data_IF_719822411524
#
_entry.id   IF_719822411524
#
_cell.length_a   1.000
_cell.length_b   1.000
_cell.length_c   1.000
_cell.angle_alpha   90.00
_cell.angle_beta   90.00
_cell.angle_gamma   90.00
#
_symmetry.space_group_name_H-M   'P 1'
#
loop_
_entity.id
_entity.type
_entity.pdbx_description
1 polymer ?
#
# COMPACT_ATOMS: atom_id res chain seq x y z
N UNK A 1 7.72 3.32 12.89
CA UNK A 1 8.25 4.37 12.50
C UNK A 1 6.85 5.21 12.05
N UNK A 2 6.22 4.25 11.59
CA UNK A 2 5.20 5.09 10.74
C UNK A 2 3.86 6.01 11.73
N UNK A 3 3.57 5.29 12.78
CA UNK A 3 2.78 5.98 13.69
C UNK A 3 3.01 7.34 14.43
N UNK A 4 4.62 8.06 14.12
CA UNK A 4 5.08 8.37 14.69
C UNK A 4 4.71 9.91 13.42
N UNK A 5 4.54 9.60 12.63
CA UNK A 5 4.54 10.94 11.18
C UNK A 5 2.87 11.55 11.30
N UNK A 6 2.10 10.68 12.52
CA UNK A 6 0.46 11.11 12.97
C UNK A 6 0.91 12.72 14.17
N UNK A 7 2.06 12.57 15.11
CA UNK A 7 2.33 13.42 16.36
C UNK A 7 2.51 14.55 15.27
N UNK A 8 1.85 15.78 16.56
CA UNK A 8 1.83 17.18 15.79
C UNK A 8 2.78 17.75 15.82
N UNK A 9 4.35 17.45 16.82
CA UNK A 9 5.25 17.53 16.75
C UNK A 9 6.27 17.04 15.77
N UNK A 10 5.94 15.93 15.05
CA UNK A 10 6.22 15.43 13.85
C UNK A 10 6.45 15.73 12.61
N UNK A 11 4.87 16.63 12.42
CA UNK A 11 4.00 16.85 11.63
C UNK A 11 4.68 18.14 11.53
N UNK A 12 4.62 18.96 12.68
CA UNK A 12 5.17 20.56 12.41
C UNK A 12 7.14 20.48 12.13
N UNK A 13 7.62 19.43 12.45
CA UNK A 13 9.28 19.68 12.06
C UNK A 13 9.23 19.31 10.67
N UNK A 14 7.88 18.06 10.07
CA UNK A 14 8.75 18.30 8.54
C UNK A 14 7.99 18.30 7.33
N UNK A 15 7.15 19.61 8.00
CA UNK A 15 5.95 19.92 7.26
C UNK A 15 5.71 21.35 7.31
N UNK A 16 5.64 22.24 6.54
CA UNK A 16 5.08 23.68 6.01
C UNK A 16 4.72 23.72 4.75
N UNK A 17 3.84 25.26 4.67
CA UNK A 17 3.52 25.54 3.07
C UNK A 17 4.57 25.51 1.74
N UNK A 18 4.98 25.33 1.29
CA UNK A 18 5.68 25.37 0.02
C UNK A 18 6.98 26.75 -0.27
N UNK A 19 5.70 27.44 -0.42
CA UNK A 19 6.05 29.17 -0.64
C UNK A 19 6.23 29.64 0.84
N UNK A 20 5.64 29.88 1.83
CA UNK A 20 5.65 30.75 2.64
C UNK A 20 6.24 30.04 3.95
N UNK A 21 6.70 29.01 4.25
CA UNK A 21 7.12 28.29 5.43
C UNK A 21 5.91 28.01 6.33
N UNK A 22 4.58 28.67 6.48
CA UNK A 22 4.25 28.66 7.63
C UNK A 22 3.56 27.20 7.93
N UNK A 23 3.33 26.77 8.72
CA UNK A 23 2.93 25.47 9.63
C UNK A 23 1.51 24.62 8.97
N UNK A 24 1.46 23.99 9.03
CA UNK A 24 0.09 22.73 8.61
C UNK A 24 -1.13 23.66 10.20
N UNK A 25 -1.93 24.50 10.20
CA UNK A 25 -2.78 24.76 10.45
C UNK A 25 -3.84 23.47 11.23
N UNK A 26 -3.74 24.04 12.97
CA UNK A 26 -4.00 23.03 14.04
C UNK A 26 -5.33 22.36 13.60
N UNK A 27 -6.82 22.92 13.49
CA UNK A 27 -8.15 22.40 12.62
C UNK A 27 -8.06 21.78 11.51
N UNK A 28 -6.69 22.07 10.60
CA UNK A 28 -6.31 21.15 9.18
C UNK A 28 -5.72 19.73 10.00
N UNK A 29 -5.02 19.87 10.73
CA UNK A 29 -4.27 18.50 11.25
C UNK A 29 -5.71 17.66 12.22
N UNK A 30 -6.53 18.06 12.91
CA UNK A 30 -7.48 17.39 13.45
C UNK A 30 -8.27 16.72 12.41
N UNK A 31 -8.73 17.82 11.54
CA UNK A 31 -9.72 16.95 10.45
C UNK A 31 -8.98 16.05 9.49
N UNK A 32 -7.74 15.84 9.43
CA UNK A 32 -6.81 14.54 9.18
C UNK A 32 -6.42 13.37 9.66
N UNK A 33 -6.56 14.01 11.30
CA UNK A 33 -6.23 12.91 12.01
C UNK A 33 -8.04 12.15 12.15
N UNK A 34 -9.28 12.67 11.91
CA UNK A 34 -10.42 12.14 12.24
C UNK A 34 -10.47 11.33 11.26
N UNK A 35 -9.70 11.88 9.64
CA UNK A 35 -10.22 11.12 8.60
C UNK A 35 -8.80 9.39 8.60
N UNK A 36 -7.67 9.56 9.45
CA UNK A 36 -6.91 8.99 9.27
C UNK A 36 -7.60 7.29 9.24
N UNK A 37 -8.68 6.99 9.57
CA UNK A 37 -8.91 5.50 9.33
C UNK A 37 -9.76 5.20 7.94
N UNK A 38 -10.04 6.53 7.30
CA UNK A 38 -11.04 6.22 5.91
C UNK A 38 -10.40 5.22 5.14
N UNK A 39 -11.29 4.16 5.05
CA UNK A 39 -11.09 3.16 3.94
C UNK A 39 -10.14 2.16 4.54
N UNK A 40 -9.69 1.81 5.99
CA UNK A 40 -8.63 1.76 6.45
C UNK A 40 -8.83 -0.31 6.04
N UNK A 41 -10.36 -0.43 5.83
CA UNK A 41 -10.92 -1.74 5.64
C UNK A 41 -10.30 -1.66 4.29
N UNK A 42 -10.28 -1.59 2.99
CA UNK A 42 -10.03 -1.42 1.88
C UNK A 42 -8.52 -1.78 1.35
N UNK A 43 -7.97 -0.41 2.29
CA UNK A 43 -6.41 -0.60 2.36
C UNK A 43 -6.01 -2.13 2.91
N UNK A 44 -6.23 -2.81 3.78
CA UNK A 44 -5.60 -3.95 4.43
C UNK A 44 -6.58 -5.04 3.59
N UNK A 45 -7.73 -5.16 2.41
CA UNK A 45 -7.78 -5.65 1.88
C UNK A 45 -7.22 -6.08 0.58
N UNK A 46 -6.70 -4.80 0.18
CA UNK A 46 -5.41 -5.03 -0.73
C UNK A 46 -4.49 -5.54 -0.30
N UNK A 47 -3.83 -5.87 0.78
CA UNK A 47 -2.54 -6.18 0.75
C UNK A 47 -3.03 -7.69 1.28
N UNK A 48 -3.90 -8.03 1.64
CA UNK A 48 -4.50 -9.74 1.72
C UNK A 48 -4.59 -9.98 0.42
N UNK A 49 -4.69 -9.21 -0.41
CA UNK A 49 -5.30 -9.70 -2.02
C UNK A 49 -3.53 -9.86 -2.34
N UNK A 50 -3.06 -8.74 -2.16
CA UNK A 50 -1.36 -9.11 -2.85
C UNK A 50 -1.11 -10.60 -2.26
N UNK A 51 -1.04 -10.47 -0.33
CA UNK A 51 -0.36 -11.83 -0.08
C UNK A 51 -0.99 -12.91 -0.64
N UNK A 52 -2.45 -13.32 -1.12
CA UNK A 52 -2.86 -14.04 -1.40
C UNK A 52 -2.24 -14.90 -2.38
N UNK A 53 -2.27 -13.79 -3.68
CA UNK A 53 -1.44 -13.58 -4.66
C UNK A 53 -0.09 -14.13 -4.77
N UNK A 54 0.87 -13.71 -4.02
CA UNK A 54 2.14 -14.14 -3.63
C UNK A 54 2.27 -15.76 -3.20
N UNK A 55 1.26 -16.10 -2.27
CA UNK A 55 1.13 -17.55 -2.15
C UNK A 55 0.84 -18.38 -2.83
N UNK A 56 -0.33 -18.23 -3.45
CA UNK A 56 -0.60 -19.03 -4.83
C UNK A 56 0.55 -19.12 -5.69
N UNK A 57 1.11 -18.47 -6.03
CA UNK A 57 1.85 -18.23 -7.21
C UNK A 57 3.05 -19.25 -6.42
N UNK A 58 3.74 -18.78 -5.28
CA UNK A 58 4.78 -19.94 -5.35
C UNK A 58 4.79 -21.29 -4.23
N UNK A 59 3.24 -21.47 -3.89
CA UNK A 59 2.96 -22.48 -3.62
C UNK A 59 2.46 -23.52 -4.49
N UNK A 60 1.43 -23.04 -5.13
CA UNK A 60 0.99 -24.17 -6.36
C UNK A 60 1.38 -24.06 -7.68
N UNK A 61 2.09 -23.25 -8.02
CA UNK A 61 3.21 -23.31 -9.10
C UNK A 61 3.95 -24.32 -9.39
N UNK A 62 3.43 -25.43 -10.36
CA UNK A 62 4.09 -26.84 -11.00
C UNK A 62 4.50 -26.07 -12.66
N UNK A 63 5.83 -26.31 -12.79
CA UNK A 63 6.87 -26.20 -13.58
C UNK A 63 6.06 -27.33 -14.62
N UNK A 64 5.56 -28.13 -14.71
CA UNK A 64 5.08 -29.32 -15.93
C UNK A 64 3.94 -28.81 -16.18
N UNK A 65 2.98 -28.06 -15.57
CA UNK A 65 1.51 -27.45 -15.97
C UNK A 65 2.10 -26.93 -16.84
N UNK A 66 2.75 -25.70 -17.11
CA UNK A 66 3.31 -25.25 -18.42
C UNK A 66 3.71 -25.51 -19.36
N UNK A 67 3.99 -26.86 -19.37
CA UNK A 67 4.52 -27.78 -20.52
C UNK A 67 3.66 -28.38 -21.40
N UNK A 68 2.62 -28.68 -20.68
CA UNK A 68 1.27 -29.43 -20.71
C UNK A 68 -0.10 -28.39 -22.48
N UNK A 69 0.85 -26.74 -22.80
CA UNK A 69 0.09 -26.52 -23.74
C UNK A 69 0.27 -27.19 -25.10
N UNK A 70 -0.55 -28.52 -25.80
CA UNK A 70 -0.14 -29.01 -26.92
C UNK A 70 0.08 -27.81 -28.20
N UNK A 71 -0.51 -26.78 -27.66
CA UNK A 71 -0.32 -25.74 -29.02
C UNK A 71 1.06 -25.09 -29.51
N UNK A 72 2.25 -25.26 -28.89
CA UNK A 72 3.46 -25.24 -28.75
C UNK A 72 4.36 -26.32 -28.96
N UNK A 73 3.68 -27.81 -29.30
CA UNK A 73 4.57 -29.01 -29.62
C UNK A 73 4.60 -29.08 -31.48
N UNK A 74 4.46 -27.88 -32.20
CA UNK A 74 4.31 -28.29 -33.36
C UNK A 74 6.04 -27.25 -33.59
N UNK A 75 7.44 -28.17 -33.86
CA UNK A 75 8.23 -28.08 -34.27
C UNK A 75 9.53 -29.34 -34.49
N UNK A 76 9.27 -30.09 -35.90
CA UNK A 76 9.72 -30.97 -36.12
C UNK A 76 9.56 -32.30 -35.75
#
# INVERSE_FOLDING_TARGET
>A
MENWCWEPEALAFISGHYETGEPLPQELLEKMLAAKNYQAAMFILRQLEFGLFDFRLHAEFSPAAGRENPRNAGGN
#
